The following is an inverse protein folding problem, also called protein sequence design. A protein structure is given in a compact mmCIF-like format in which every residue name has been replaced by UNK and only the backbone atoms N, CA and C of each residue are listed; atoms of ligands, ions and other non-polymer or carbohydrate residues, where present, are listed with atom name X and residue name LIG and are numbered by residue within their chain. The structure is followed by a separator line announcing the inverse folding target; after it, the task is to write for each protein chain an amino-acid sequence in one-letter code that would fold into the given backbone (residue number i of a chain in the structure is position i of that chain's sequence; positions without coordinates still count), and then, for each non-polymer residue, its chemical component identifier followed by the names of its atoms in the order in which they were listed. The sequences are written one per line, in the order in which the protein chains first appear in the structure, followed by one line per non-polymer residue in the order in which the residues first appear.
data_IF_597439551236
#
_entry.id   IF_597439551236
#
_cell.length_a   1.000
_cell.length_b   1.000
_cell.length_c   1.000
_cell.angle_alpha   90.00
_cell.angle_beta   90.00
_cell.angle_gamma   90.00
#
_symmetry.space_group_name_H-M   'P 1'
#
loop_
_entity.id
_entity.type
_entity.pdbx_description
1 polymer ?
#
# COMPACT_ATOMS: atom_id res chain seq x y z
N UNK A 1 1.77 38.86 9.34
CA UNK A 1 2.21 36.99 9.93
C UNK A 1 2.00 36.44 8.36
N UNK A 2 2.89 35.51 8.02
CA UNK A 2 2.97 34.66 6.78
C UNK A 2 1.64 33.77 7.44
N UNK A 3 0.59 33.18 6.56
CA UNK A 3 -0.61 32.64 6.70
C UNK A 3 -0.23 30.46 7.12
N UNK A 4 -0.64 30.19 8.10
CA UNK A 4 -0.20 29.18 8.48
C UNK A 4 -0.17 28.13 7.11
N UNK A 5 -0.73 28.22 6.23
CA UNK A 5 -1.42 27.75 5.19
C UNK A 5 0.00 27.49 4.07
N UNK A 6 0.69 28.64 3.86
CA UNK A 6 1.77 29.17 3.01
C UNK A 6 3.29 28.02 3.63
N UNK A 7 3.18 27.89 4.87
CA UNK A 7 4.02 26.96 6.18
C UNK A 7 3.70 25.68 5.41
N UNK A 8 2.25 25.20 5.29
CA UNK A 8 2.13 23.49 5.54
C UNK A 8 2.45 23.40 3.71
N UNK A 9 2.53 23.88 2.89
CA UNK A 9 3.19 23.64 1.38
C UNK A 9 4.28 23.53 1.91
N UNK A 10 4.90 24.63 1.85
CA UNK A 10 6.46 24.23 1.74
C UNK A 10 6.96 23.12 2.44
N UNK A 11 6.41 23.07 4.06
CA UNK A 11 7.27 21.81 4.46
C UNK A 11 6.92 20.30 4.06
N UNK A 12 5.46 20.38 3.07
CA UNK A 12 5.00 19.18 2.13
C UNK A 12 5.95 18.86 1.10
N UNK A 13 6.55 20.28 0.13
CA UNK A 13 7.58 20.25 -0.67
C UNK A 13 8.77 20.10 -0.38
N UNK A 14 9.65 20.27 0.54
CA UNK A 14 10.51 19.60 1.35
C UNK A 14 10.88 18.13 1.53
N UNK A 15 9.67 17.72 2.03
CA UNK A 15 9.67 16.04 2.19
C UNK A 15 9.06 15.64 1.19
N UNK A 16 8.61 16.14 0.26
CA UNK A 16 8.35 15.44 -0.87
C UNK A 16 9.96 15.53 -2.18
N UNK A 17 10.68 15.71 -1.52
CA UNK A 17 12.20 16.21 -2.85
C UNK A 17 12.61 15.59 -1.46
N UNK A 18 12.66 14.75 -0.44
CA UNK A 18 13.50 13.81 0.68
C UNK A 18 12.78 12.39 0.31
N UNK A 19 11.65 11.93 0.11
CA UNK A 19 11.24 10.94 -0.71
C UNK A 19 11.79 10.79 -1.89
N UNK A 20 12.46 11.59 -3.12
CA UNK A 20 12.46 11.34 -4.20
C UNK A 20 13.77 11.02 -3.83
N UNK A 21 14.58 12.21 -3.16
CA UNK A 21 16.09 11.48 -2.76
C UNK A 21 16.45 10.80 -2.28
N UNK A 22 15.88 9.98 -1.20
CA UNK A 22 15.98 9.43 -0.11
C UNK A 22 15.55 7.72 -0.43
N UNK A 23 14.16 7.59 -0.89
CA UNK A 23 12.90 6.68 -1.29
C UNK A 23 13.33 5.88 -2.65
N UNK A 24 13.34 7.37 -3.39
CA UNK A 24 13.13 7.18 -5.06
C UNK A 24 11.78 7.13 -5.21
N UNK A 25 10.63 7.62 -4.59
CA UNK A 25 9.23 6.98 -4.74
C UNK A 25 8.76 9.22 -4.99
N UNK A 26 7.70 9.09 -5.77
CA UNK A 26 7.14 10.42 -6.35
C UNK A 26 5.94 10.00 -5.87
N UNK A 27 5.45 11.32 -4.75
CA UNK A 27 4.05 11.48 -4.56
C UNK A 27 3.09 12.65 -5.17
N UNK A 28 2.04 12.25 -5.71
CA UNK A 28 1.16 13.01 -6.69
C UNK A 28 0.28 13.82 -5.51
N UNK A 29 0.08 15.10 -5.86
CA UNK A 29 -0.95 15.74 -5.41
C UNK A 29 -2.42 15.23 -4.24
N UNK A 30 -2.83 14.53 -5.41
CA UNK A 30 -3.86 13.54 -5.22
C UNK A 30 -3.72 12.52 -3.67
N UNK A 31 -2.39 12.37 -3.54
CA UNK A 31 -2.60 11.16 -2.77
C UNK A 31 -1.58 11.98 -1.19
N UNK A 32 -1.45 13.05 -1.30
CA UNK A 32 -1.07 14.21 -0.18
C UNK A 32 -1.91 13.81 0.97
N UNK A 33 -3.33 13.43 1.30
CA UNK A 33 -3.76 14.08 2.68
C UNK A 33 -3.68 12.34 2.87
N UNK A 34 -4.32 11.31 2.31
CA UNK A 34 -4.09 9.92 2.57
C UNK A 34 -2.76 9.73 2.81
N UNK A 35 -1.52 10.54 2.57
CA UNK A 35 -0.20 10.39 2.90
C UNK A 35 0.12 10.84 3.95
N UNK A 36 -0.09 11.89 4.63
CA UNK A 36 -0.17 12.93 5.85
C UNK A 36 -0.52 12.36 6.91
N UNK A 37 -1.96 11.31 7.06
CA UNK A 37 -2.47 11.00 7.39
C UNK A 37 -1.54 9.55 7.93
N UNK A 38 -1.13 8.64 7.11
CA UNK A 38 -0.19 7.34 7.17
C UNK A 38 0.94 8.33 7.93
N UNK A 39 1.70 9.46 7.43
CA UNK A 39 2.97 9.06 8.33
C UNK A 39 2.49 9.85 9.54
N UNK A 40 1.60 10.44 9.99
CA UNK A 40 1.09 10.86 11.25
C UNK A 40 1.64 9.93 12.73
N UNK A 41 1.14 8.64 12.04
CA UNK A 41 1.81 8.01 12.57
C UNK A 41 3.13 7.30 12.86
N UNK A 42 3.75 7.59 11.81
CA UNK A 42 5.03 7.16 12.14
C UNK A 42 5.92 8.25 12.80
N UNK A 43 5.27 9.49 12.76
CA UNK A 43 6.04 10.77 13.39
C UNK A 43 5.75 10.91 14.66
N UNK A 44 5.03 9.95 15.18
CA UNK A 44 4.25 9.57 16.59
C UNK A 44 4.98 8.32 17.37
N UNK A 45 5.16 7.45 16.08
CA UNK A 45 6.20 6.34 16.77
C UNK A 45 7.89 6.95 17.09
N UNK A 46 8.04 7.95 16.55
CA UNK A 46 9.90 7.96 16.41
C UNK A 46 9.60 9.81 16.92
N UNK A 47 8.52 10.18 17.62
CA UNK A 47 8.55 11.30 18.52
C UNK A 47 9.20 12.40 17.49
N UNK A 48 8.32 13.07 16.54
CA UNK A 48 8.72 13.90 15.59
C UNK A 48 7.40 15.00 15.32
N UNK A 49 7.69 15.68 15.92
CA UNK A 49 6.85 17.17 16.37
C UNK A 49 6.69 17.85 14.42
N UNK A 50 6.98 17.73 13.51
CA UNK A 50 7.13 18.28 12.18
C UNK A 50 7.38 17.30 11.25
N UNK A 51 6.79 17.79 9.77
CA UNK A 51 7.47 17.56 8.67
C UNK A 51 9.09 17.89 7.80
N UNK A 52 9.47 18.86 8.68
CA UNK A 52 10.59 19.47 8.18
C UNK A 52 11.90 18.75 9.18
N UNK A 53 11.49 18.13 10.57
CA UNK A 53 12.15 17.31 11.25
C UNK A 53 12.10 15.97 10.30
N UNK A 54 11.02 15.20 9.92
CA UNK A 54 10.90 13.91 9.50
C UNK A 54 12.52 14.27 7.95
N UNK A 55 11.77 14.95 7.38
CA UNK A 55 12.74 15.01 5.86
C UNK A 55 14.40 15.47 6.15
N UNK A 56 14.40 16.38 7.59
CA UNK A 56 15.86 16.15 7.79
C UNK A 56 16.19 14.68 8.24
N UNK A 57 15.92 14.47 8.88
CA UNK A 57 16.02 12.86 9.66
C UNK A 57 16.38 11.96 8.49
N UNK A 58 15.31 11.87 7.60
CA UNK A 58 15.21 11.60 6.40
C UNK A 58 16.73 11.06 5.69
N UNK A 59 17.44 12.43 5.49
CA UNK A 59 18.59 12.76 4.53
C UNK A 59 19.64 12.70 5.59
N UNK A 60 19.57 12.90 6.43
CA UNK A 60 20.70 12.78 7.79
C UNK A 60 21.31 11.06 7.86
N UNK A 61 20.27 10.38 8.26
CA UNK A 61 20.49 8.83 8.53
C UNK A 61 20.11 7.94 7.52
N UNK A 62 20.73 8.24 6.48
CA UNK A 62 21.11 6.85 5.25
C UNK A 62 20.84 5.55 6.32
N UNK A 63 20.20 4.80 5.19
CA UNK A 63 19.12 3.27 5.58
C UNK A 63 18.87 3.20 7.14
N UNK A 64 18.24 4.17 7.64
CA UNK A 64 17.76 3.64 8.69
C UNK A 64 15.93 2.99 9.03
N UNK A 65 15.58 2.53 10.14
CA UNK A 65 14.82 2.38 10.51
C UNK A 65 13.33 2.90 10.47
N UNK A 66 13.89 4.19 10.43
CA UNK A 66 12.56 5.25 10.17
C UNK A 66 12.59 5.11 8.69
N UNK A 67 13.19 5.29 8.00
CA UNK A 67 13.30 4.79 6.10
C UNK A 67 12.15 4.01 5.82
N UNK A 68 12.47 2.50 6.67
CA UNK A 68 11.61 1.48 6.18
C UNK A 68 10.66 1.71 6.74
N UNK A 69 10.10 2.40 7.93
CA UNK A 69 8.94 2.58 8.59
C UNK A 69 7.95 3.48 7.54
N UNK A 70 9.13 4.51 6.69
CA UNK A 70 7.91 5.76 6.28
C UNK A 70 7.68 4.59 4.77
N UNK A 71 8.34 4.07 4.08
CA UNK A 71 8.31 3.36 3.17
C UNK A 71 7.50 2.12 3.18
N UNK A 72 7.12 1.66 4.17
CA UNK A 72 5.87 0.48 4.37
C UNK A 72 4.83 1.59 4.43
N UNK A 73 4.90 2.84 5.16
CA UNK A 73 3.23 3.81 5.85
C UNK A 73 3.12 4.03 4.43
N UNK A 74 4.05 4.55 3.57
CA UNK A 74 3.63 5.29 2.03
C UNK A 74 2.85 4.13 1.08
N UNK A 75 3.99 3.07 0.85
CA UNK A 75 3.58 1.75 0.06
C UNK A 75 2.45 0.99 0.36
N UNK A 76 2.29 0.58 1.78
CA UNK A 76 1.26 -0.14 2.02
C UNK A 76 0.06 0.29 1.61
N UNK A 77 -1.32 -0.41 0.65
CA UNK A 77 -2.51 0.14 0.12
C UNK A 77 -3.50 -0.07 1.45
N UNK A 78 -4.26 1.22 1.85
CA UNK A 78 -5.07 0.87 3.00
C UNK A 78 -6.27 -0.11 2.54
N UNK A 79 -5.96 -1.52 3.80
CA UNK A 79 -6.33 -2.75 3.44
C UNK A 79 -7.94 -2.51 3.48
N UNK A 80 -8.37 -2.46 2.14
CA UNK A 80 -9.69 -2.92 1.85
C UNK A 80 -10.18 -4.24 1.61
N UNK A 81 -11.06 -4.93 2.17
CA UNK A 81 -11.63 -6.12 2.11
C UNK A 81 -12.21 -6.16 0.82
N UNK A 82 -12.58 -6.81 0.24
CA UNK A 82 -12.82 -7.33 -1.13
C UNK A 82 -12.60 -6.34 -1.95
N UNK A 83 -12.66 -6.98 -3.49
CA UNK A 83 -12.59 -6.44 -4.46
C UNK A 83 -13.55 -5.13 -5.28
N UNK A 84 -13.41 -4.41 -6.06
CA UNK A 84 -13.90 -3.68 -6.38
C UNK A 84 -15.14 -4.62 -6.78
N UNK A 85 -16.44 -4.54 -7.21
CA UNK A 85 -17.01 -5.72 -8.03
C UNK A 85 -17.03 -5.61 -9.49
N UNK A 86 -16.24 -4.30 -10.17
CA UNK A 86 -15.53 -4.62 -11.46
C UNK A 86 -14.99 -5.07 -11.95
N UNK A 87 -13.28 -5.47 -10.55
CA UNK A 87 -12.67 -6.43 -10.64
C UNK A 87 -13.01 -7.94 -10.26
N UNK A 88 -14.13 -8.03 -9.36
CA UNK A 88 -14.17 -9.73 -9.34
C UNK A 88 -14.70 -10.16 -10.31
N UNK A 89 -16.10 -9.28 -11.14
CA UNK A 89 -16.81 -9.58 -12.46
C UNK A 89 -15.38 -10.06 -13.57
N UNK A 90 -14.20 -9.29 -13.43
CA UNK A 90 -13.52 -9.25 -14.41
C UNK A 90 -12.37 -10.74 -14.22
N UNK A 91 -12.38 -11.32 -12.78
CA UNK A 91 -11.72 -12.40 -12.20
C UNK A 91 -13.00 -13.47 -12.41
N UNK A 92 -14.15 -13.28 -12.35
CA UNK A 92 -14.81 -14.98 -12.60
C UNK A 92 -15.00 -14.48 -14.11
N UNK A 93 -15.12 -13.78 -14.96
CA UNK A 93 -14.92 -14.30 -16.23
C UNK A 93 -14.35 -14.36 -17.58
N UNK A 94 -12.77 -13.33 -17.20
CA UNK A 94 -11.98 -13.48 -17.93
C UNK A 94 -10.63 -14.42 -16.94
N UNK A 95 -10.38 -15.12 -15.99
CA UNK A 95 -9.93 -15.89 -15.08
C UNK A 95 -10.33 -17.09 -15.03
N UNK A 96 -11.15 -16.90 -14.00
CA UNK A 96 -12.03 -18.61 -13.15
C UNK A 96 -12.42 -19.45 -13.95
N UNK A 97 -13.47 -18.95 -15.06
CA UNK A 97 -13.94 -19.50 -16.53
C UNK A 97 -13.10 -20.19 -17.00
N UNK A 98 -11.62 -19.74 -17.55
CA UNK A 98 -10.62 -20.28 -18.21
C UNK A 98 -9.45 -21.20 -17.42
N UNK A 99 -9.46 -21.45 -16.28
CA UNK A 99 -8.28 -21.25 -15.64
C UNK A 99 -8.35 -22.81 -15.72
N UNK A 100 -6.67 -22.84 -15.36
CA UNK A 100 -6.27 -24.51 -15.84
C UNK A 100 -6.23 -25.04 -14.39
N UNK A 101 -6.44 -26.59 -13.79
CA UNK A 101 -6.46 -27.27 -12.73
C UNK A 101 -5.28 -26.84 -11.87
N UNK A 102 -3.95 -26.89 -12.55
CA UNK A 102 -2.73 -25.82 -12.18
C UNK A 102 -2.12 -24.60 -12.00
N UNK A 103 -3.31 -23.65 -12.29
CA UNK A 103 -3.26 -22.59 -12.42
C UNK A 103 -2.72 -22.02 -10.53
N UNK A 104 -1.72 -20.75 -11.04
CA UNK A 104 -1.14 -20.13 -9.50
C UNK A 104 -1.51 -18.64 -9.77
N UNK A 105 -2.25 -18.08 -9.07
CA UNK A 105 -2.55 -16.70 -8.93
C UNK A 105 -0.96 -15.95 -8.04
N UNK A 106 -0.80 -14.74 -8.74
CA UNK A 106 0.36 -14.18 -7.78
C UNK A 106 -0.33 -12.82 -7.24
N UNK A 107 -0.48 -12.75 -6.05
CA UNK A 107 -0.76 -11.46 -5.36
C UNK A 107 0.39 -10.80 -4.80
N UNK A 108 0.85 -9.33 -5.91
CA UNK A 108 1.64 -8.76 -5.59
C UNK A 108 1.67 -7.75 -4.99
N UNK A 109 2.35 -7.03 -3.78
CA UNK A 109 2.01 -5.96 -2.67
C UNK A 109 0.69 -6.29 -2.10
N UNK A 110 0.29 -7.09 -1.70
CA UNK A 110 -0.50 -8.05 -0.88
C UNK A 110 -1.18 -7.52 0.35
N UNK A 111 -0.31 -6.47 0.96
CA UNK A 111 0.40 -5.75 2.62
C UNK A 111 -0.07 -6.78 3.23
N UNK A 112 -1.33 -6.78 4.43
CA UNK A 112 -1.47 -7.64 5.57
C UNK A 112 -2.60 -8.88 4.67
N UNK A 113 -2.53 -8.98 3.78
CA UNK A 113 -2.89 -10.59 3.12
C UNK A 113 -4.65 -10.18 2.43
N UNK A 114 -5.23 -8.91 2.98
CA UNK A 114 -6.76 -9.13 3.25
C UNK A 114 -7.34 -9.37 1.04
N UNK A 115 -6.05 -8.63 0.87
CA UNK A 115 -6.15 -8.63 -0.77
C UNK A 115 -6.38 -10.68 -1.19
N UNK A 116 -5.41 -11.22 -0.64
CA UNK A 116 -5.18 -12.57 -1.14
C UNK A 116 -6.46 -13.03 -0.28
N UNK A 117 -6.73 -13.15 0.78
CA UNK A 117 -7.75 -13.97 1.20
C UNK A 117 -9.17 -13.07 0.90
N UNK A 118 -9.28 -12.09 -0.21
CA UNK A 118 -10.64 -11.80 -0.66
C UNK A 118 -10.52 -12.66 -2.26
N UNK A 119 -9.25 -12.55 -2.42
CA UNK A 119 -9.43 -13.22 -3.99
C UNK A 119 -9.80 -14.74 -3.80
N UNK A 120 -9.47 -15.12 -2.73
CA UNK A 120 -9.98 -16.73 -1.66
C UNK A 120 -11.08 -16.85 -2.08
N UNK A 121 -11.92 -15.92 -1.26
CA UNK A 121 -13.17 -15.93 -0.63
C UNK A 121 -13.95 -15.61 -2.32
N UNK A 122 -13.72 -15.21 -2.90
CA UNK A 122 -14.36 -14.86 -4.54
C UNK A 122 -14.26 -16.09 -4.92
N UNK A 123 -13.03 -17.11 -5.04
CA UNK A 123 -12.74 -18.27 -6.04
C UNK A 123 -14.20 -19.20 -5.24
N UNK A 124 -13.98 -18.91 -3.56
CA UNK A 124 -14.87 -20.32 -3.10
C UNK A 124 -16.32 -20.00 -3.56
N UNK A 125 -16.88 -18.50 -3.35
CA UNK A 125 -18.09 -17.97 -4.31
C UNK A 125 -18.79 -18.33 -5.20
N UNK A 126 -17.58 -17.82 -6.34
CA UNK A 126 -17.48 -18.54 -7.62
C UNK A 126 -17.56 -20.52 -7.75
N UNK A 127 -16.96 -21.10 -7.20
CA UNK A 127 -17.07 -22.88 -7.02
C UNK A 127 -18.71 -22.87 -6.46
N UNK A 128 -19.16 -22.14 -5.67
CA UNK A 128 -20.24 -22.62 -5.06
C UNK A 128 -21.87 -21.96 -6.06
N UNK A 129 -21.44 -20.73 -6.82
CA UNK A 129 -22.47 -20.43 -7.43
C UNK A 129 -22.59 -21.40 -9.18
N UNK A 130 -21.12 -21.70 -9.52
CA UNK A 130 -21.40 -22.26 -10.73
C UNK A 130 -21.05 -23.80 -9.97
N UNK A 131 -21.47 -24.48 -9.58
CA UNK A 131 -20.92 -26.00 -8.93
C UNK A 131 -19.63 -26.57 -9.63
N UNK A 132 -18.88 -25.48 -9.80
CA UNK A 132 -17.49 -25.74 -9.93
C UNK A 132 -16.24 -26.04 -8.68
N UNK A 133 -15.18 -26.88 -9.78
CA UNK A 133 -14.17 -27.13 -8.08
C UNK A 133 -12.49 -26.29 -8.76
N UNK A 134 -12.67 -25.22 -8.76
CA UNK A 134 -11.42 -24.06 -9.06
C UNK A 134 -10.55 -24.15 -7.73
N UNK A 135 -9.16 -24.37 -8.23
CA UNK A 135 -8.74 -24.43 -6.71
C UNK A 135 -7.22 -24.12 -6.72
N UNK A 136 -6.98 -22.94 -7.84
CA UNK A 136 -5.49 -22.39 -7.67
C UNK A 136 -4.66 -21.91 -6.60
N UNK A 137 -3.32 -22.52 -6.74
CA UNK A 137 -2.69 -21.70 -5.02
C UNK A 137 -2.21 -20.48 -5.04
N UNK A 138 -2.54 -19.88 -4.29
CA UNK A 138 -2.55 -18.44 -4.03
C UNK A 138 -0.88 -18.52 -3.44
N UNK A 139 -0.08 -17.15 -4.47
CA UNK A 139 1.02 -16.96 -3.94
C UNK A 139 0.64 -15.28 -3.41
N UNK A 140 1.28 -15.12 -2.17
CA UNK A 140 0.88 -13.13 -1.90
C UNK A 140 2.54 -12.88 -1.23
N UNK A 141 2.95 -11.89 -1.74
CA UNK A 141 4.13 -11.39 -1.67
C UNK A 141 3.94 -9.69 -1.52
N UNK A 142 5.04 -9.54 -0.05
CA UNK A 142 4.91 -7.82 -0.22
C UNK A 142 6.64 -7.42 -0.25
N UNK A 143 6.87 -5.99 -0.32
CA UNK A 143 7.98 -5.68 0.13
C UNK A 143 8.29 -5.28 1.43
N UNK A 144 6.85 -4.64 2.34
CA UNK A 144 6.54 -4.30 3.62
C UNK A 144 7.03 -5.75 4.41
N UNK A 145 8.09 -5.67 5.59
CA UNK A 145 8.45 -6.82 5.86
C UNK A 145 7.56 -6.95 7.56
N UNK A 146 7.09 -5.64 7.98
CA UNK A 146 6.42 -5.90 8.57
C UNK A 146 4.72 -6.45 8.64
N UNK A 147 4.23 -5.92 7.22
CA UNK A 147 2.63 -6.39 6.64
C UNK A 147 2.66 -7.76 6.52
N UNK A 148 3.81 -8.92 6.09
CA UNK A 148 3.29 -10.36 6.13
C UNK A 148 3.78 -11.37 7.23
#
# INVERSE_FOLDING_TARGET
MPSAVSREIDDYQTLSLAFQDVLGVIITDDQRTTMLTKLNRVMQAFELDSLVKLAEKMRRDGSTRLNSSILDAITTPDSNWFQTPTISRLLDKYVLENIRKDARIWVAGCGNGSLAYSIAMDIAEYNRRNNTDVRPAILATDVAGDAL
#
